data_IF_555758995373
#
_entry.id   IF_555758995373
#
_cell.length_a   1.000
_cell.length_b   1.000
_cell.length_c   1.000
_cell.angle_alpha   90.00
_cell.angle_beta   90.00
_cell.angle_gamma   90.00
#
_symmetry.space_group_name_H-M   'P 1'
#
loop_
_entity.id
_entity.type
_entity.pdbx_description
1 polymer ?
#
# COMPACT_ATOMS: atom_id res chain seq x y z
N UNK A 1 3.03 8.85 -14.81
CA UNK A 1 2.71 7.75 -13.81
C UNK A 1 2.56 8.37 -12.87
N UNK A 2 1.21 8.13 -12.34
CA UNK A 2 0.48 8.44 -11.41
C UNK A 2 0.76 7.64 -10.13
N UNK A 3 1.10 8.08 -8.98
CA UNK A 3 1.74 6.85 -7.52
C UNK A 3 0.79 7.56 -6.37
N UNK A 4 1.05 6.30 -5.56
CA UNK A 4 0.05 6.58 -4.22
C UNK A 4 0.57 4.87 -3.75
N UNK A 5 0.38 5.36 -2.12
CA UNK A 5 0.57 4.46 -1.18
C UNK A 5 -0.56 3.77 -0.15
N UNK A 6 -0.27 2.21 -0.22
CA UNK A 6 -1.57 2.10 0.28
C UNK A 6 -0.86 1.05 2.04
N UNK A 7 -1.58 1.06 2.78
CA UNK A 7 -1.26 0.05 4.03
C UNK A 7 -1.95 -0.52 3.62
N UNK A 8 -0.92 -2.40 4.18
CA UNK A 8 -1.78 -3.66 4.55
C UNK A 8 -1.37 -3.68 6.04
N UNK A 9 -2.32 -4.09 6.94
CA UNK A 9 -2.20 -4.49 8.13
C UNK A 9 -3.12 -5.59 8.47
N UNK A 10 -3.08 -6.37 9.72
CA UNK A 10 -3.60 -7.33 10.20
C UNK A 10 -4.46 -6.64 11.01
N UNK A 11 -5.78 -6.33 10.50
CA UNK A 11 -6.71 -5.87 11.65
C UNK A 11 -7.55 -6.90 11.77
N UNK A 12 -8.45 -7.62 12.76
CA UNK A 12 -9.57 -8.55 12.99
C UNK A 12 -10.59 -6.88 12.72
N UNK A 13 -11.34 -7.28 11.35
CA UNK A 13 -12.87 -6.75 11.46
C UNK A 13 -13.68 -7.81 12.53
N UNK A 14 -14.46 -7.27 13.04
CA UNK A 14 -15.04 -7.88 14.32
C UNK A 14 -16.62 -8.19 12.75
N UNK A 15 -16.88 -9.61 12.67
CA UNK A 15 -18.42 -9.69 12.35
C UNK A 15 -19.67 -9.32 13.21
N UNK A 16 -20.86 -9.03 12.28
CA UNK A 16 -21.95 -9.19 13.29
C UNK A 16 -21.98 -10.88 13.40
N UNK A 17 -22.71 -11.22 14.88
CA UNK A 17 -23.40 -12.41 14.98
C UNK A 17 -24.39 -12.34 15.34
N UNK A 18 -25.36 -13.03 14.91
CA UNK A 18 -26.62 -13.59 16.05
C UNK A 18 -26.67 -14.25 17.23
N UNK A 19 -26.61 -13.78 18.53
CA UNK A 19 -27.10 -14.42 19.67
C UNK A 19 -28.35 -14.15 20.56
N UNK A 20 -28.39 -15.48 21.45
CA UNK A 20 -29.90 -15.34 22.23
C UNK A 20 -30.36 -13.86 22.84
N UNK A 21 -31.44 -13.74 23.25
CA UNK A 21 -31.88 -12.20 23.74
C UNK A 21 -31.12 -12.77 25.08
N UNK A 22 -30.56 -11.34 25.48
CA UNK A 22 -29.92 -11.50 26.99
C UNK A 22 -28.25 -12.01 26.74
N UNK A 23 -27.90 -12.44 25.60
CA UNK A 23 -26.33 -13.06 25.94
C UNK A 23 -25.79 -12.30 25.02
N UNK A 24 -24.48 -11.38 25.09
CA UNK A 24 -23.70 -10.48 24.66
C UNK A 24 -22.61 -11.35 23.63
N UNK A 25 -22.58 -11.49 22.33
CA UNK A 25 -21.81 -12.47 21.57
C UNK A 25 -20.30 -11.74 22.09
N UNK A 26 -19.49 -13.14 22.63
CA UNK A 26 -18.07 -13.21 22.87
C UNK A 26 -17.24 -13.07 21.46
N UNK A 27 -16.59 -12.44 20.65
CA UNK A 27 -16.09 -12.23 19.58
C UNK A 27 -14.56 -12.31 19.83
N UNK A 28 -13.46 -13.10 19.61
CA UNK A 28 -11.82 -13.04 19.61
C UNK A 28 -11.60 -11.82 18.51
N UNK A 29 -10.99 -10.67 18.94
CA UNK A 29 -10.20 -10.29 18.02
C UNK A 29 -8.70 -10.35 18.62
N UNK A 30 -7.94 -10.01 17.27
CA UNK A 30 -6.26 -9.97 17.29
C UNK A 30 -6.04 -8.31 16.83
N UNK A 31 -5.41 -7.73 17.19
CA UNK A 31 -5.11 -6.58 17.64
C UNK A 31 -3.70 -6.57 16.99
N UNK A 32 -3.18 -6.90 15.95
CA UNK A 32 -1.88 -7.09 15.61
C UNK A 32 -1.42 -5.63 14.96
N UNK A 33 -0.53 -4.85 15.32
CA UNK A 33 0.15 -3.80 14.69
C UNK A 33 1.23 -3.42 13.77
N UNK A 34 0.91 -5.10 13.16
CA UNK A 34 2.28 -5.03 11.83
C UNK A 34 1.71 -4.51 10.61
N UNK A 35 1.98 -3.98 9.96
CA UNK A 35 1.58 -3.16 8.47
C UNK A 35 2.74 -3.06 7.95
N UNK A 36 2.23 -3.23 6.36
CA UNK A 36 3.26 -3.45 5.39
C UNK A 36 2.23 -2.22 4.59
N UNK A 37 3.59 -1.35 3.71
CA UNK A 37 2.92 -0.31 2.89
C UNK A 37 3.67 -0.69 1.54
N UNK A 38 2.32 -0.75 0.15
CA UNK A 38 2.72 -0.50 -0.86
C UNK A 38 3.01 0.56 -1.59
N UNK A 39 3.82 0.62 -2.16
CA UNK A 39 4.13 2.01 -2.98
C UNK A 39 4.03 1.56 -4.42
N UNK A 40 3.07 2.39 -5.03
CA UNK A 40 2.68 1.85 -6.48
C UNK A 40 2.67 2.88 -7.51
N UNK A 41 3.03 2.67 -8.70
CA UNK A 41 2.57 3.75 -9.92
C UNK A 41 2.47 3.10 -10.73
N UNK A 42 1.53 3.92 -11.78
CA UNK A 42 0.48 2.81 -12.86
C UNK A 42 1.00 4.47 -14.14
N UNK A 43 1.19 4.08 -15.05
CA UNK A 43 0.77 4.94 -16.41
C UNK A 43 -0.29 5.14 -16.98
N UNK A 44 -1.05 5.41 -16.98
CA UNK A 44 -2.53 5.56 -17.62
C UNK A 44 -2.36 4.90 -19.48
N UNK A 45 -1.17 5.72 -19.96
CA UNK A 45 -1.46 5.42 -21.23
C UNK A 45 -0.62 4.22 -21.35
N UNK A 46 0.13 3.46 -20.94
CA UNK A 46 0.78 2.16 -21.11
C UNK A 46 0.36 0.76 -20.42
N UNK A 47 -0.06 1.32 -19.23
CA UNK A 47 -1.10 0.23 -18.22
C UNK A 47 0.31 -0.04 -17.36
N UNK A 48 1.37 -0.11 -17.67
CA UNK A 48 2.61 0.00 -17.11
C UNK A 48 2.41 0.36 -15.68
N UNK A 49 3.26 -0.76 -14.66
CA UNK A 49 3.03 -0.92 -13.25
C UNK A 49 3.79 -1.13 -12.84
N UNK A 50 4.32 -0.25 -11.40
CA UNK A 50 5.67 -0.70 -10.84
C UNK A 50 5.11 -0.57 -9.36
N UNK A 51 5.69 -1.56 -8.67
CA UNK A 51 5.30 -1.63 -6.48
C UNK A 51 6.41 -2.13 -6.13
N UNK A 52 6.53 -0.92 -4.97
CA UNK A 52 7.57 -1.59 -3.83
C UNK A 52 6.93 -1.99 -2.50
N UNK A 53 7.08 -3.17 -2.06
CA UNK A 53 6.90 -3.33 -0.64
C UNK A 53 7.38 -2.87 0.59
N UNK A 54 7.23 -2.15 1.26
CA UNK A 54 8.05 -1.51 2.56
C UNK A 54 7.29 -1.79 3.62
N UNK A 55 8.44 -1.42 4.73
CA UNK A 55 8.39 -2.14 6.13
C UNK A 55 7.16 -0.46 6.63
N UNK A 56 7.44 0.37 6.26
CA UNK A 56 6.91 1.76 6.64
C UNK A 56 6.59 2.62 5.36
N UNK A 57 5.28 3.89 6.29
CA UNK A 57 4.89 5.15 5.18
C UNK A 57 5.95 5.91 5.91
N UNK A 58 7.32 6.29 5.42
CA UNK A 58 7.78 7.19 5.61
C UNK A 58 8.89 7.61 4.16
N UNK A 59 9.55 9.12 4.66
CA UNK A 59 10.29 9.45 3.60
C UNK A 59 11.77 9.12 3.08
N UNK A 60 11.76 7.78 3.70
CA UNK A 60 13.01 7.18 3.71
C UNK A 60 12.86 5.80 2.58
N UNK A 61 11.67 5.33 2.98
CA UNK A 61 10.80 4.29 1.79
C UNK A 61 10.68 5.34 0.33
N UNK A 62 10.15 6.45 0.25
CA UNK A 62 9.38 7.21 -0.84
C UNK A 62 10.74 7.52 -1.23
N UNK A 63 11.86 7.64 -1.04
CA UNK A 63 13.20 8.15 -1.68
C UNK A 63 13.61 6.80 -2.48
N UNK A 64 13.53 5.87 -1.89
CA UNK A 64 14.09 4.94 -2.22
C UNK A 64 12.91 3.89 -3.23
N UNK A 65 11.89 4.01 -3.30
CA UNK A 65 10.93 3.82 -4.58
C UNK A 65 11.44 4.83 -5.21
N UNK A 66 11.02 6.12 -5.60
CA UNK A 66 11.39 7.25 -6.58
C UNK A 66 12.85 6.90 -7.42
N UNK A 67 13.67 6.01 -6.51
CA UNK A 67 15.08 5.82 -7.00
C UNK A 67 14.79 4.72 -8.11
N UNK A 68 14.27 3.72 -7.27
CA UNK A 68 13.82 2.51 -8.19
C UNK A 68 12.82 2.50 -9.13
N UNK A 69 12.22 3.46 -9.17
CA UNK A 69 10.92 3.94 -10.45
C UNK A 69 11.50 4.73 -11.13
N UNK A 70 12.98 6.11 -11.21
CA UNK A 70 13.37 6.12 -11.99
C UNK A 70 14.60 5.11 -12.87
N UNK A 71 15.02 4.03 -12.01
CA UNK A 71 15.85 3.50 -12.92
C UNK A 71 15.17 2.15 -13.60
N UNK A 72 14.15 1.86 -13.21
CA UNK A 72 13.42 1.10 -14.17
C UNK A 72 12.67 2.04 -15.16
N UNK A 73 12.28 3.27 -15.25
CA UNK A 73 11.89 4.24 -16.62
C UNK A 73 12.69 5.07 -16.29
N UNK A 74 13.93 5.34 -17.28
CA UNK A 74 14.82 6.22 -17.24
C UNK A 74 14.11 7.33 -18.34
N UNK A 75 13.50 6.90 -18.85
CA UNK A 75 13.05 7.83 -20.40
C UNK A 75 11.46 7.46 -20.19
N UNK A 76 10.62 8.33 -20.09
CA UNK A 76 9.47 8.40 -20.75
C UNK A 76 9.07 8.92 -21.89
N UNK A 77 8.58 8.07 -22.58
CA UNK A 77 8.04 8.73 -24.09
C UNK A 77 7.34 9.82 -24.31
N UNK A 78 7.25 10.77 -23.58
CA UNK A 78 6.96 12.22 -23.20
C UNK A 78 7.81 13.16 -22.39
N UNK A 79 8.84 13.10 -22.00
CA UNK A 79 9.81 13.72 -21.77
C UNK A 79 9.48 13.90 -20.31
N UNK A 80 8.94 13.86 -19.40
CA UNK A 80 8.82 13.80 -18.16
C UNK A 80 9.87 12.77 -17.12
N UNK A 81 10.76 13.18 -17.33
CA UNK A 81 11.98 12.78 -16.38
C UNK A 81 11.64 12.35 -14.95
N UNK A 82 11.44 11.52 -14.23
CA UNK A 82 11.12 10.73 -12.84
C UNK A 82 12.51 11.18 -12.16
N UNK A 83 12.52 12.14 -11.51
CA UNK A 83 13.54 12.53 -11.25
C UNK A 83 13.47 12.83 -9.51
N UNK A 84 14.34 11.93 -8.84
CA UNK A 84 14.15 11.62 -7.80
C UNK A 84 14.94 12.60 -7.07
#
# INVERSE_FOLDING_TARGET
MYQDEAGFGRISKLGSCWSPIGVGPHVHSHYIREFRYCYGAVDAHTGESFFLIAGRCNTEWMNAFLEELSQAYPFTRYGQCYMA
#
